data_IF_795512640525
#
_entry.id   IF_795512640525
#
_cell.length_a   1.000
_cell.length_b   1.000
_cell.length_c   1.000
_cell.angle_alpha   90.00
_cell.angle_beta   90.00
_cell.angle_gamma   90.00
#
_symmetry.space_group_name_H-M   'P 1'
#
loop_
_entity.id
_entity.type
_entity.pdbx_description
1 polymer ?
#
# COMPACT_ATOMS: atom_id res chain seq x y z
N UNK A 1 -37.41 -18.12 26.74
CA UNK A 1 -36.26 -17.88 27.30
C UNK A 1 -34.82 -18.34 26.36
N UNK A 2 -34.73 -17.32 25.76
CA UNK A 2 -33.33 -17.81 25.25
C UNK A 2 -31.76 -17.22 25.70
N UNK A 3 -31.19 -17.91 26.58
CA UNK A 3 -30.29 -17.65 27.64
C UNK A 3 -29.04 -16.82 26.51
N UNK A 4 -28.78 -15.68 26.66
CA UNK A 4 -27.47 -15.28 26.34
C UNK A 4 -26.57 -15.39 27.41
N UNK A 5 -26.25 -16.31 27.31
CA UNK A 5 -24.74 -16.62 27.95
C UNK A 5 -23.95 -15.81 27.89
N UNK A 6 -23.92 -14.83 29.05
CA UNK A 6 -22.09 -13.31 29.22
C UNK A 6 -21.35 -13.94 28.99
N UNK A 7 -20.37 -14.56 27.81
CA UNK A 7 -19.12 -14.81 27.95
C UNK A 7 -18.41 -13.77 28.39
N UNK A 8 -18.06 -13.78 29.87
CA UNK A 8 -17.32 -12.74 30.01
C UNK A 8 -15.65 -12.38 29.63
N UNK A 9 -15.25 -11.91 29.04
CA UNK A 9 -13.72 -11.08 28.83
C UNK A 9 -13.31 -11.05 29.87
N UNK A 10 -11.78 -12.06 30.57
CA UNK A 10 -10.98 -11.51 31.30
C UNK A 10 -10.69 -10.00 30.74
N UNK A 11 -10.66 -9.48 32.18
CA UNK A 11 -9.99 -8.08 32.48
C UNK A 11 -8.64 -8.13 31.86
N UNK A 12 -8.32 -6.96 30.98
CA UNK A 12 -6.85 -6.39 30.41
C UNK A 12 -5.79 -6.55 31.49
N UNK A 13 -5.05 -7.21 31.59
CA UNK A 13 -3.86 -7.24 32.43
C UNK A 13 -3.14 -5.60 32.91
N UNK A 14 -2.45 -5.05 33.64
CA UNK A 14 -1.90 -3.52 33.64
C UNK A 14 -0.81 -3.64 32.89
N UNK A 15 0.03 -4.81 32.46
CA UNK A 15 0.69 -4.42 31.65
C UNK A 15 0.54 -5.16 30.69
N UNK A 16 0.59 -5.27 29.02
CA UNK A 16 0.78 -6.37 28.25
C UNK A 16 2.18 -6.58 28.29
N UNK A 17 2.28 -8.01 28.11
CA UNK A 17 3.65 -8.27 27.95
C UNK A 17 3.95 -7.89 26.55
N UNK A 18 5.20 -7.81 26.38
CA UNK A 18 6.17 -7.36 25.32
C UNK A 18 5.83 -8.10 23.92
N UNK A 19 5.54 -7.42 23.06
CA UNK A 19 5.38 -8.37 21.63
C UNK A 19 6.68 -9.10 21.47
N UNK A 20 6.46 -10.34 20.64
CA UNK A 20 7.44 -11.30 20.65
C UNK A 20 7.65 -11.11 19.27
N UNK A 21 6.12 -11.09 18.39
CA UNK A 21 6.45 -10.80 16.90
C UNK A 21 5.56 -9.33 16.68
N UNK A 22 5.95 -9.21 15.37
CA UNK A 22 4.70 -8.02 14.49
C UNK A 22 4.53 -8.74 13.66
N UNK A 23 3.20 -8.51 13.50
CA UNK A 23 2.28 -8.81 12.22
C UNK A 23 1.88 -7.10 11.72
N UNK A 24 2.45 -6.86 10.54
CA UNK A 24 2.16 -5.81 9.28
C UNK A 24 0.69 -5.99 8.09
N UNK A 25 -0.24 -5.60 8.81
CA UNK A 25 -1.62 -5.42 7.54
C UNK A 25 -1.72 -4.24 6.42
N UNK A 26 -1.76 -4.72 5.49
CA UNK A 26 -2.74 -3.82 4.76
C UNK A 26 -3.59 -3.83 4.05
N UNK A 27 -4.32 -2.93 3.57
CA UNK A 27 -5.68 -3.70 2.91
C UNK A 27 -6.05 -2.74 2.09
N UNK A 28 -6.66 -2.71 0.57
CA UNK A 28 -7.48 -1.83 -0.18
C UNK A 28 -9.03 -2.24 -0.04
N UNK A 29 -10.00 -1.71 -0.89
CA UNK A 29 -10.97 -2.15 -1.80
C UNK A 29 -10.70 -2.94 -2.36
N UNK A 30 -10.23 -3.75 -2.82
CA UNK A 30 -9.87 -4.65 -3.91
C UNK A 30 -8.89 -6.09 -3.17
N UNK A 31 -8.37 -6.02 -2.52
CA UNK A 31 -7.29 -6.89 -1.64
C UNK A 31 -6.87 -6.56 -0.38
N UNK A 32 -5.93 -7.54 -0.11
CA UNK A 32 -5.44 -7.42 1.49
C UNK A 32 -3.87 -8.10 1.17
N UNK A 33 -3.16 -7.71 1.79
CA UNK A 33 -2.11 -8.69 2.65
C UNK A 33 -1.66 -7.98 4.23
N UNK A 34 -0.53 -8.75 4.25
CA UNK A 34 0.00 -9.49 5.64
C UNK A 34 1.67 -9.50 5.70
N UNK A 35 2.08 -8.55 6.51
CA UNK A 35 3.57 -9.52 6.40
C UNK A 35 3.95 -10.24 8.40
N UNK A 36 4.45 -11.19 8.28
CA UNK A 36 5.25 -11.39 9.78
C UNK A 36 6.65 -11.65 9.60
N UNK A 37 7.25 -11.10 9.78
CA UNK A 37 9.06 -10.98 9.45
C UNK A 37 8.96 -11.02 7.67
N UNK A 38 10.19 -11.75 7.31
CA UNK A 38 10.14 -12.28 5.48
C UNK A 38 8.86 -12.93 4.88
N UNK A 39 8.26 -13.71 6.03
CA UNK A 39 6.62 -14.18 5.26
C UNK A 39 5.59 -13.00 5.14
N UNK A 40 4.80 -13.53 3.76
CA UNK A 40 3.95 -12.98 3.08
C UNK A 40 3.01 -13.42 2.96
N UNK A 41 1.81 -13.29 3.28
CA UNK A 41 0.32 -13.63 2.66
C UNK A 41 -0.36 -12.83 1.93
N UNK A 42 -1.33 -12.68 0.54
CA UNK A 42 -2.08 -11.83 0.11
C UNK A 42 -3.40 -12.67 -0.43
N UNK A 43 -4.39 -11.60 -0.44
CA UNK A 43 -5.77 -12.17 -0.95
C UNK A 43 -6.67 -11.31 -1.67
N UNK A 44 -7.45 -11.62 -2.69
CA UNK A 44 -8.62 -10.65 -3.44
C UNK A 44 -9.22 -10.70 -2.26
N UNK A 45 -10.32 -9.76 -1.90
CA UNK A 45 -11.86 -9.35 -1.46
C UNK A 45 -12.89 -10.33 -2.38
N UNK A 46 -13.34 -10.59 -2.20
CA UNK A 46 -14.70 -11.55 -2.72
C UNK A 46 -15.98 -10.45 -3.50
N UNK A 47 -16.54 -10.72 -4.05
CA UNK A 47 -17.42 -9.46 -4.71
C UNK A 47 -18.05 -8.68 -3.32
N UNK A 48 -18.96 -9.32 -3.04
CA UNK A 48 -19.36 -9.37 -1.48
C UNK A 48 -18.97 -8.51 -0.57
N UNK A 49 -17.28 -8.71 -0.44
CA UNK A 49 -16.42 -8.00 0.94
C UNK A 49 -16.03 -6.56 -0.11
N UNK A 50 -15.61 -6.50 -1.46
CA UNK A 50 -15.27 -5.13 -1.92
C UNK A 50 -16.03 -4.06 -1.21
N UNK A 51 -17.86 -4.64 -1.63
CA UNK A 51 -18.77 -3.50 -1.43
C UNK A 51 -18.79 -3.03 0.17
N UNK A 52 -17.73 -3.57 1.21
CA UNK A 52 -17.79 -3.18 2.56
C UNK A 52 -16.55 -1.79 2.88
N UNK A 53 -16.91 -0.93 3.83
CA UNK A 53 -15.94 0.57 4.16
C UNK A 53 -14.78 -0.65 4.35
N UNK A 54 -13.93 0.71 3.43
CA UNK A 54 -12.32 0.48 4.06
C UNK A 54 -11.45 0.26 5.52
N UNK A 55 -12.58 1.20 6.97
CA UNK A 55 -12.15 0.23 7.50
C UNK A 55 -12.55 -0.93 8.03
N UNK A 56 -13.48 -1.42 7.63
CA UNK A 56 -13.69 -2.51 8.02
C UNK A 56 -12.72 -4.01 7.08
N UNK A 57 -12.46 -3.68 5.96
CA UNK A 57 -10.87 -4.53 4.95
C UNK A 57 -10.03 -4.41 5.71
N UNK A 58 -9.48 -3.19 6.02
CA UNK A 58 -8.69 -3.11 7.48
C UNK A 58 -8.50 -3.81 8.50
N UNK A 59 -9.45 -3.73 9.35
CA UNK A 59 -9.56 -5.04 10.32
C UNK A 59 -9.90 -6.29 9.85
N UNK A 60 -10.44 -6.78 9.25
CA UNK A 60 -10.19 -7.49 8.39
C UNK A 60 -9.33 -8.52 8.02
N UNK A 61 -8.43 -7.41 7.47
CA UNK A 61 -7.05 -8.18 7.09
C UNK A 61 -6.28 -8.62 8.65
N UNK A 62 -6.74 -7.89 9.29
CA UNK A 62 -5.85 -8.53 10.57
C UNK A 62 -6.85 -9.55 11.27
N UNK A 63 -7.95 -10.29 10.97
CA UNK A 63 -7.88 -11.27 10.97
C UNK A 63 -7.67 -12.28 10.28
N UNK A 64 -7.41 -11.81 9.01
CA UNK A 64 -7.12 -12.83 8.42
C UNK A 64 -5.51 -13.31 8.32
N UNK A 65 -4.54 -12.28 8.96
CA UNK A 65 -3.39 -12.91 9.00
C UNK A 65 -3.34 -13.78 10.08
N UNK A 66 -4.10 -13.58 11.46
CA UNK A 66 -3.96 -14.42 12.60
C UNK A 66 -4.90 -16.06 12.09
N UNK A 67 -5.13 -15.85 11.28
CA UNK A 67 -5.94 -17.31 10.95
C UNK A 67 -4.66 -17.66 10.40
N UNK A 68 -4.34 -17.28 8.86
CA UNK A 68 -3.14 -17.88 8.42
C UNK A 68 -1.47 -17.70 9.19
N UNK A 69 -1.81 -17.39 9.67
CA UNK A 69 -0.28 -17.61 10.65
C UNK A 69 -0.12 -17.96 12.20
N UNK A 70 -1.71 -18.65 12.12
CA UNK A 70 -1.31 -19.17 13.51
C UNK A 70 -0.49 -20.28 14.26
N UNK A 71 -0.20 -21.22 13.13
CA UNK A 71 0.80 -21.86 13.62
C UNK A 71 2.33 -20.98 14.57
N UNK A 72 2.56 -20.03 13.60
CA UNK A 72 3.74 -18.77 14.30
C UNK A 72 3.43 -17.86 15.47
N UNK A 73 1.93 -17.53 15.47
CA UNK A 73 1.21 -16.83 16.66
C UNK A 73 0.71 -17.35 17.70
N UNK A 74 0.51 -18.82 17.65
CA UNK A 74 -0.28 -18.96 18.98
C UNK A 74 0.81 -18.83 20.04
N UNK A 75 -0.61 -18.69 21.25
CA UNK A 75 0.44 -18.76 22.44
C UNK A 75 1.18 -17.27 22.81
N UNK A 76 1.30 -16.16 21.64
CA UNK A 76 2.16 -15.63 21.65
C UNK A 76 1.93 -14.00 21.91
N UNK A 77 2.24 -12.90 22.37
CA UNK A 77 2.62 -11.38 22.44
C UNK A 77 2.28 -10.81 21.07
N UNK A 78 1.21 -10.66 20.25
CA UNK A 78 1.85 -9.96 19.17
C UNK A 78 0.87 -8.64 19.03
N UNK A 79 1.88 -7.92 18.09
CA UNK A 79 1.78 -6.50 17.76
C UNK A 79 1.29 -6.36 16.42
N UNK A 80 0.15 -5.77 16.42
CA UNK A 80 -0.45 -5.31 14.74
C UNK A 80 -0.04 -3.95 14.20
N UNK A 81 0.73 -3.72 13.56
CA UNK A 81 1.33 -2.69 12.97
C UNK A 81 0.28 -2.43 11.59
N UNK A 82 -0.32 -1.20 11.77
CA UNK A 82 -1.72 -1.14 10.58
C UNK A 82 -1.35 0.51 10.70
N UNK A 83 -1.65 1.38 9.09
CA UNK A 83 -1.74 2.65 8.70
C UNK A 83 -3.10 3.09 9.57
N UNK A 84 -4.17 2.49 9.82
CA UNK A 84 -5.76 2.30 10.21
C UNK A 84 -5.97 2.53 11.64
N UNK A 85 -5.81 3.82 12.00
CA UNK A 85 -5.90 4.27 13.03
C UNK A 85 -7.41 4.22 13.73
N UNK A 86 -8.27 4.10 12.83
CA UNK A 86 -9.50 3.62 13.18
C UNK A 86 -9.20 1.57 13.76
N UNK A 87 -8.75 1.12 13.03
CA UNK A 87 -8.69 -0.46 13.42
C UNK A 87 -7.96 -0.60 14.17
N UNK A 88 -6.68 0.03 14.44
CA UNK A 88 -5.43 0.21 15.79
C UNK A 88 -6.79 0.19 16.92
N UNK A 89 -7.58 1.75 17.19
CA UNK A 89 -8.55 1.90 18.22
C UNK A 89 -9.37 0.83 18.19
N UNK A 90 -9.84 0.07 17.36
CA UNK A 90 -11.24 -1.42 17.69
C UNK A 90 -10.63 -2.39 18.20
N UNK A 91 -9.29 -2.40 17.50
CA UNK A 91 -8.36 -3.74 18.38
C UNK A 91 -8.02 -3.37 19.86
N UNK A 92 -7.35 -2.25 20.27
CA UNK A 92 -7.14 -2.28 21.75
C UNK A 92 -7.96 -1.58 21.98
N UNK A 93 -9.31 -1.33 21.88
CA UNK A 93 -10.66 -1.25 22.63
C UNK A 93 -11.20 -2.58 22.34
N UNK A 94 -11.23 -3.50 22.16
CA UNK A 94 -11.81 -4.52 21.92
C UNK A 94 -13.45 -4.66 21.55
N UNK A 95 -13.57 -3.60 20.07
CA UNK A 95 -14.36 -3.12 19.97
C UNK A 95 -14.68 -1.86 20.26
N UNK A 96 -16.56 -1.29 19.63
CA UNK A 96 -16.47 0.16 19.84
C UNK A 96 -17.91 0.63 19.49
N UNK A 97 -17.89 1.87 19.62
CA UNK A 97 -19.79 1.85 19.71
C UNK A 97 -19.83 2.40 18.32
N UNK A 98 -19.21 3.47 17.63
CA UNK A 98 -18.84 4.18 15.82
C UNK A 98 -19.71 3.23 15.05
N UNK A 99 -19.88 2.15 15.19
CA UNK A 99 -20.10 0.97 13.75
C UNK A 99 -20.35 -0.63 14.24
N UNK A 100 -21.33 -0.83 14.25
CA UNK A 100 -21.56 -2.29 14.18
C UNK A 100 -20.69 -3.54 13.96
N UNK A 101 -20.64 -2.91 12.44
CA UNK A 101 -19.70 -3.95 11.76
C UNK A 101 -18.17 -4.03 12.00
N UNK A 102 -17.69 -2.91 12.34
CA UNK A 102 -16.09 -2.69 13.10
C UNK A 102 -16.26 -3.50 14.86
N UNK A 103 -17.19 -3.27 15.55
CA UNK A 103 -17.42 -3.92 16.65
C UNK A 103 -17.68 -5.38 16.65
N UNK A 104 -18.75 -5.84 15.32
CA UNK A 104 -18.59 -7.17 15.40
C UNK A 104 -17.66 -8.08 15.18
N UNK A 105 -16.80 -7.28 13.83
CA UNK A 105 -15.08 -7.85 13.22
C UNK A 105 -14.24 -7.39 14.69
N UNK A 106 -14.01 -6.70 15.05
CA UNK A 106 -13.10 -6.66 16.26
C UNK A 106 -13.18 -7.79 17.56
N UNK A 107 -14.47 -8.46 17.96
CA UNK A 107 -15.43 -9.37 18.57
C UNK A 107 -14.69 -10.47 17.90
N UNK A 108 -14.88 -10.85 17.06
CA UNK A 108 -14.06 -11.93 16.36
C UNK A 108 -13.31 -12.12 16.34
N UNK A 109 -12.62 -10.98 16.27
CA UNK A 109 -10.49 -11.07 15.80
C UNK A 109 -10.46 -11.30 17.51
N UNK A 110 -10.97 -10.69 18.41
CA UNK A 110 -10.80 -10.95 20.13
C UNK A 110 -10.83 -12.47 20.63
N UNK A 111 -12.24 -13.16 20.36
CA UNK A 111 -12.80 -14.01 20.68
C UNK A 111 -11.62 -15.26 19.77
N UNK A 112 -11.21 -15.16 18.94
CA UNK A 112 -10.53 -15.83 18.04
C UNK A 112 -8.92 -15.81 18.53
N UNK A 113 -8.62 -15.00 19.11
CA UNK A 113 -6.96 -14.82 19.73
C UNK A 113 -7.42 -15.27 20.93
N UNK A 114 -8.50 -14.95 22.01
CA UNK A 114 -8.50 -16.02 22.85
C UNK A 114 -8.58 -17.24 22.79
N UNK A 115 -9.14 -17.70 21.80
CA UNK A 115 -9.23 -19.42 21.87
C UNK A 115 -7.53 -19.71 21.79
N UNK A 116 -6.74 -19.11 20.82
CA UNK A 116 -5.32 -19.65 20.41
C UNK A 116 -4.91 -19.07 21.65
N UNK A 117 -5.07 -18.31 22.88
CA UNK A 117 -3.75 -17.87 23.75
C UNK A 117 -2.82 -16.45 23.33
N UNK A 118 -3.51 -16.04 22.31
CA UNK A 118 -3.19 -14.74 21.36
C UNK A 118 -3.17 -13.53 21.98
N UNK A 119 -1.91 -12.54 22.89
CA UNK A 119 -2.37 -11.28 23.47
C UNK A 119 -2.38 -9.85 22.02
N UNK A 120 -3.07 -10.00 21.73
CA UNK A 120 -3.29 -8.57 20.97
C UNK A 120 -2.77 -7.13 21.08
N UNK A 121 -1.82 -6.61 20.87
CA UNK A 121 -1.42 -4.88 20.92
C UNK A 121 -1.50 -4.16 19.29
N UNK A 122 -2.29 -3.54 19.22
CA UNK A 122 -2.56 -2.62 18.00
C UNK A 122 -1.37 -1.27 17.70
N UNK A 123 -0.89 -0.71 17.27
CA UNK A 123 0.21 0.16 16.87
C UNK A 123 0.07 1.08 15.62
N UNK A 124 0.27 2.49 15.36
CA UNK A 124 -0.46 2.88 13.89
C UNK A 124 1.11 2.98 13.03
N UNK A 125 1.10 2.06 12.44
CA UNK A 125 2.35 2.79 11.43
C UNK A 125 2.50 3.90 10.63
N UNK A 126 2.82 4.80 10.66
CA UNK A 126 2.98 6.25 9.41
C UNK A 126 3.38 5.31 8.68
N UNK A 127 2.53 6.52 7.28
CA UNK A 127 2.43 5.79 5.78
C UNK A 127 4.01 5.62 5.54
N UNK A 128 5.09 6.25 6.04
CA UNK A 128 6.16 5.99 5.40
C UNK A 128 7.16 5.04 5.70
N UNK A 129 6.22 3.95 6.71
CA UNK A 129 7.04 3.11 7.40
C UNK A 129 6.16 1.77 6.38
N UNK A 130 4.50 2.17 6.11
CA UNK A 130 3.65 0.95 5.33
C UNK A 130 4.24 0.11 3.85
N UNK A 131 5.46 1.16 3.40
CA UNK A 131 5.89 0.58 1.82
C UNK A 131 5.92 -0.95 2.10
N UNK A 132 6.24 -1.64 2.93
CA UNK A 132 6.40 -2.82 2.64
C UNK A 132 4.83 -3.66 3.06
N UNK A 133 3.95 -2.94 3.05
CA UNK A 133 2.94 -3.76 3.22
C UNK A 133 1.63 -3.05 1.90
N UNK A 134 1.90 -1.72 1.36
CA UNK A 134 1.52 -0.99 0.36
C UNK A 134 1.72 -1.77 -0.71
N UNK A 135 2.66 -2.74 -1.13
CA UNK A 135 3.37 -3.37 -1.86
C UNK A 135 2.42 -4.75 -2.50
N UNK A 136 1.19 -4.87 -1.36
CA UNK A 136 0.66 -6.11 -1.91
C UNK A 136 -0.63 -5.69 -2.18
N UNK A 137 -1.08 -4.41 -2.54
CA UNK A 137 -1.70 -3.95 -3.55
C UNK A 137 -1.14 -4.13 -4.80
N UNK A 138 -1.64 -4.70 -5.59
CA UNK A 138 -0.77 -4.82 -7.01
C UNK A 138 -0.60 -3.73 -7.58
N UNK A 139 0.55 -2.71 -7.93
CA UNK A 139 0.98 -1.91 -8.39
C UNK A 139 0.18 -1.43 -9.49
N UNK A 140 -0.97 -0.03 -9.73
CA UNK A 140 -1.50 -0.04 -10.80
C UNK A 140 -0.04 0.02 -12.21
N UNK A 141 -0.63 -0.73 -13.35
CA UNK A 141 -0.21 -0.14 -14.77
C UNK A 141 -0.68 0.29 -15.32
N UNK A 142 0.40 1.66 -15.88
CA UNK A 142 -0.06 2.54 -16.74
C UNK A 142 -0.38 1.54 -18.20
N UNK A 143 -1.02 1.94 -18.93
CA UNK A 143 -2.04 1.38 -20.37
C UNK A 143 -0.64 1.53 -21.32
N UNK A 144 0.03 0.44 -21.49
CA UNK A 144 1.42 0.25 -22.54
C UNK A 144 1.17 1.21 -23.69
N UNK A 145 0.41 1.49 -24.35
CA UNK A 145 0.21 2.87 -24.87
C UNK A 145 0.33 4.46 -24.81
N UNK A 146 0.22 4.95 -23.68
CA UNK A 146 -0.09 5.43 -23.09
C UNK A 146 1.73 6.17 -23.19
N UNK A 147 2.28 4.93 -21.98
CA UNK A 147 3.86 4.87 -21.62
C UNK A 147 4.24 4.79 -23.49
N UNK A 148 4.51 4.45 -24.56
CA UNK A 148 4.89 4.43 -25.77
C UNK A 148 5.21 6.17 -26.37
N UNK A 149 3.24 6.26 -26.27
CA UNK A 149 2.92 7.60 -26.77
C UNK A 149 3.97 9.19 -25.77
N UNK A 150 4.48 8.62 -24.55
CA UNK A 150 5.09 9.33 -23.68
C UNK A 150 6.18 9.02 -23.96
N UNK A 151 7.05 7.96 -23.90
CA UNK A 151 8.44 8.10 -24.55
C UNK A 151 8.82 8.52 -25.60
N UNK A 152 7.87 8.12 -26.76
CA UNK A 152 8.42 8.45 -28.07
C UNK A 152 8.21 10.10 -28.08
N UNK A 153 7.69 11.26 -27.65
CA UNK A 153 7.44 12.20 -26.87
C UNK A 153 8.84 13.06 -26.29
N UNK A 154 8.87 12.35 -25.12
CA UNK A 154 10.49 12.48 -24.41
C UNK A 154 11.56 11.58 -23.90
N UNK A 155 11.24 10.64 -25.19
CA UNK A 155 12.47 9.61 -24.99
C UNK A 155 12.18 8.38 -24.02
N UNK A 156 12.88 7.19 -24.66
CA UNK A 156 13.29 6.10 -23.75
C UNK A 156 13.67 5.94 -22.69
N UNK A 157 13.40 5.98 -21.41
CA UNK A 157 13.74 5.41 -20.61
C UNK A 157 14.16 3.86 -20.42
N UNK A 158 15.57 3.42 -19.80
CA UNK A 158 16.00 2.24 -20.09
C UNK A 158 15.85 1.68 -18.46
N UNK A 159 15.20 2.35 -17.62
CA UNK A 159 14.59 1.93 -15.73
C UNK A 159 13.63 2.45 -15.45
N UNK A 160 12.89 1.48 -15.13
CA UNK A 160 11.30 1.76 -14.48
C UNK A 160 12.11 2.04 -12.59
N UNK A 161 11.57 2.86 -12.26
CA UNK A 161 12.06 2.75 -10.32
C UNK A 161 10.77 2.79 -9.73
N UNK A 162 9.77 1.79 -10.00
CA UNK A 162 8.70 1.56 -9.14
C UNK A 162 7.74 0.93 -10.25
N UNK A 163 8.53 -0.43 -10.16
CA UNK A 163 7.63 -1.88 -10.76
C UNK A 163 7.54 -3.41 -10.48
N UNK A 164 6.96 -3.85 -11.25
CA UNK A 164 6.97 -5.64 -10.52
C UNK A 164 7.15 -6.13 -11.97
N UNK A 165 7.29 -7.31 -12.21
CA UNK A 165 7.49 -8.47 -13.25
C UNK A 165 6.67 -7.61 -14.19
N UNK A 166 5.15 -7.70 -13.45
CA UNK A 166 3.87 -7.76 -14.36
C UNK A 166 3.41 -6.59 -15.04
N UNK A 167 4.20 -4.85 -14.25
CA UNK A 167 3.56 -4.20 -14.59
C UNK A 167 5.30 -3.29 -15.29
N UNK A 168 6.01 -3.76 -15.52
CA UNK A 168 7.05 -2.99 -16.06
C UNK A 168 7.34 -2.29 -17.37
N UNK A 169 7.70 -1.01 -17.95
CA UNK A 169 7.61 -0.41 -18.83
C UNK A 169 9.14 -0.05 -19.48
N UNK A 170 10.06 -0.73 -18.74
CA UNK A 170 11.57 -0.58 -19.41
C UNK A 170 12.24 -2.18 -19.34
N UNK A 171 13.19 -2.05 -20.23
CA UNK A 171 14.22 -3.12 -19.75
C UNK A 171 14.50 -3.93 -18.24
N UNK A 172 15.21 -2.74 -17.78
CA UNK A 172 15.74 -2.86 -16.59
C UNK A 172 14.05 -2.90 -15.45
N UNK A 173 13.66 -2.98 -14.22
CA UNK A 173 13.27 -2.15 -13.03
C UNK A 173 13.71 -1.91 -11.20
N UNK A 174 12.89 -1.34 -11.01
CA UNK A 174 13.30 -1.35 -9.01
C UNK A 174 12.23 -1.54 -8.63
N UNK A 175 12.13 -2.52 -7.60
CA UNK A 175 10.94 -2.73 -6.80
C UNK A 175 11.14 -2.57 -5.13
N UNK A 176 10.10 -2.25 -5.07
CA UNK A 176 10.11 -1.62 -3.12
C UNK A 176 9.68 -3.25 -2.83
N UNK A 177 9.42 -4.13 -3.47
CA UNK A 177 9.94 -5.86 -2.48
C UNK A 177 11.15 -6.69 -2.87
N UNK A 178 11.98 -5.91 -1.87
CA UNK A 178 13.57 -6.73 -2.13
C UNK A 178 14.17 -8.00 -2.62
N UNK A 179 13.09 -8.85 -2.66
CA UNK A 179 12.91 -10.06 -2.80
C UNK A 179 12.85 -10.92 -4.48
N UNK A 180 12.00 -9.24 -5.54
CA UNK A 180 11.50 -9.66 -6.82
C UNK A 180 12.76 -9.68 -7.79
N UNK A 181 12.83 -11.31 -7.88
CA UNK A 181 13.99 -11.44 -8.99
C UNK A 181 14.18 -10.65 -9.79
N UNK A 182 15.26 -10.79 -10.58
CA UNK A 182 15.58 -9.43 -11.95
C UNK A 182 15.50 -8.27 -11.47
N UNK A 183 15.32 -8.08 -10.71
CA UNK A 183 14.85 -6.33 -9.96
C UNK A 183 16.33 -5.95 -9.54
N UNK A 184 16.56 -4.74 -10.06
CA UNK A 184 17.74 -3.97 -9.57
C UNK A 184 18.00 -3.82 -7.95
N UNK A 185 16.96 -3.98 -7.07
CA UNK A 185 17.17 -3.35 -5.98
C UNK A 185 16.24 -2.48 -5.51
N UNK A 186 16.01 -1.73 -4.28
CA UNK A 186 15.79 -0.36 -3.68
C UNK A 186 16.04 0.59 -4.64
N UNK A 187 14.82 1.74 -5.07
CA UNK A 187 15.08 2.56 -6.25
C UNK A 187 15.90 3.52 -5.10
N UNK A 188 15.67 3.99 -3.84
CA UNK A 188 15.78 5.02 -3.43
C UNK A 188 17.08 4.98 -3.08
N UNK A 189 18.12 3.78 -2.79
CA UNK A 189 19.05 3.05 -2.18
C UNK A 189 19.89 3.22 -3.42
N UNK A 190 19.74 3.54 -4.91
CA UNK A 190 20.32 2.92 -6.01
C UNK A 190 20.30 5.20 -6.73
N UNK A 191 21.81 5.23 -7.18
CA UNK A 191 22.11 6.55 -8.09
C UNK A 191 21.50 6.62 -8.82
N UNK A 192 20.60 7.78 -9.15
CA UNK A 192 19.28 8.50 -10.40
C UNK A 192 19.98 8.99 -11.34
N UNK A 193 21.77 9.25 -11.40
CA UNK A 193 22.13 10.17 -11.79
C UNK A 193 22.10 9.80 -13.61
N UNK A 194 22.80 10.80 -14.54
CA UNK A 194 23.56 10.63 -15.54
C UNK A 194 22.29 9.81 -16.80
N UNK A 195 20.94 9.55 -16.84
CA UNK A 195 20.71 9.15 -17.48
C UNK A 195 18.83 9.13 -17.24
N UNK A 196 17.84 9.14 -18.29
CA UNK A 196 16.44 9.21 -18.06
C UNK A 196 15.92 8.07 -17.68
N UNK A 197 14.97 8.37 -16.64
CA UNK A 197 14.51 7.31 -15.44
C UNK A 197 12.90 7.61 -15.84
N UNK A 198 11.99 6.59 -16.11
CA UNK A 198 10.62 6.42 -16.00
C UNK A 198 10.61 5.99 -14.28
N UNK A 199 9.08 6.65 -14.12
CA UNK A 199 8.92 6.31 -12.28
C UNK A 199 7.18 6.56 -12.46
N UNK A 200 6.51 5.43 -11.81
CA UNK A 200 5.30 5.82 -11.67
C UNK A 200 5.27 4.93 -10.19
N UNK A 201 5.35 6.16 -9.11
CA UNK A 201 5.39 5.29 -7.49
C UNK A 201 3.78 5.24 -7.09
N UNK A 202 3.92 4.67 -5.94
CA UNK A 202 2.63 4.43 -5.34
C UNK A 202 2.30 6.72 -4.48
N UNK A 203 1.18 6.79 -4.19
CA UNK A 203 1.17 7.87 -3.96
C UNK A 203 2.09 8.10 -3.05
N UNK A 204 1.61 7.65 -1.90
CA UNK A 204 2.18 8.32 -0.48
C UNK A 204 3.81 8.32 -1.39
N UNK A 205 4.54 7.75 -1.84
CA UNK A 205 6.25 8.47 -1.83
C UNK A 205 6.74 9.24 -2.88
N UNK A 206 5.38 9.78 -3.73
CA UNK A 206 5.78 10.50 -4.31
C UNK A 206 6.73 12.33 -4.01
N UNK A 207 6.21 12.22 -1.99
CA UNK A 207 7.15 13.44 -1.82
C UNK A 207 8.84 12.92 -1.58
N UNK A 208 8.84 11.78 -1.42
CA UNK A 208 10.30 11.17 -1.32
C UNK A 208 11.02 10.96 -2.96
N UNK A 209 9.94 10.46 -4.05
CA UNK A 209 10.77 11.10 -4.97
C UNK A 209 10.99 11.90 -5.55
N UNK A 210 10.28 12.92 -5.08
CA UNK A 210 10.41 14.69 -5.58
C UNK A 210 11.96 14.88 -4.65
N UNK A 211 12.31 14.32 -3.58
CA UNK A 211 12.99 14.76 -3.05
C UNK A 211 14.29 13.97 -3.37
N UNK A 212 14.01 12.87 -3.95
CA UNK A 212 15.44 12.31 -4.91
C UNK A 212 15.70 12.76 -6.39
N UNK A 213 14.71 13.10 -7.05
CA UNK A 213 14.85 14.00 -8.36
C UNK A 213 16.01 15.07 -8.04
N UNK A 214 15.58 15.90 -6.66
CA UNK A 214 16.38 16.99 -6.42
C UNK A 214 17.95 16.65 -5.95
N UNK A 215 18.01 15.70 -4.81
CA UNK A 215 19.20 15.24 -4.35
C UNK A 215 19.96 14.68 -5.59
N UNK A 216 19.62 13.90 -6.08
CA UNK A 216 20.54 13.68 -7.44
C UNK A 216 21.08 14.46 -9.07
N UNK A 217 19.89 15.22 -8.95
CA UNK A 217 19.68 16.09 -10.09
C UNK A 217 19.39 15.49 -11.88
N UNK A 218 18.15 13.72 -10.99
CA UNK A 218 17.79 13.33 -11.75
C UNK A 218 16.91 13.94 -13.04
N UNK A 219 16.81 13.11 -13.97
CA UNK A 219 16.01 13.47 -15.08
C UNK A 219 14.67 12.24 -15.17
N UNK A 220 13.67 12.38 -14.97
CA UNK A 220 12.63 11.58 -14.60
C UNK A 220 10.88 11.96 -15.37
N UNK A 221 10.49 10.52 -16.20
CA UNK A 221 9.67 10.90 -16.54
C UNK A 221 8.53 10.47 -15.39
N UNK A 222 8.15 11.18 -14.61
CA UNK A 222 6.96 10.68 -13.78
C UNK A 222 5.40 10.71 -14.29
N UNK A 223 4.90 9.39 -13.41
CA UNK A 223 3.62 9.71 -13.72
C UNK A 223 2.73 9.79 -12.21
N UNK A 224 2.08 10.49 -12.06
CA UNK A 224 1.23 11.96 -10.58
C UNK A 224 0.30 12.41 -11.23
N UNK A 225 -0.83 12.39 -9.98
CA UNK A 225 -1.78 12.95 -9.95
C UNK A 225 -1.35 14.56 -10.35
N UNK A 226 -2.52 15.36 -11.10
CA UNK A 226 -2.56 16.65 -10.95
C UNK A 226 -3.45 17.32 -9.66
N UNK A 227 -2.73 16.93 -8.33
CA UNK A 227 -3.47 17.57 -7.50
C UNK A 227 -2.92 19.07 -7.03
N UNK A 228 -3.33 19.94 -6.98
CA UNK A 228 -2.53 21.44 -6.82
C UNK A 228 -2.87 21.71 -5.34
N UNK A 229 -3.29 20.95 -4.35
CA UNK A 229 -3.56 21.25 -2.98
C UNK A 229 -2.63 20.15 -2.45
N UNK A 230 -2.08 19.44 -2.60
CA UNK A 230 -0.73 18.39 -2.17
C UNK A 230 0.45 19.10 -2.07
N UNK A 231 1.12 19.15 -0.84
CA UNK A 231 2.51 19.84 -0.31
C UNK A 231 4.00 19.55 -1.23
N UNK A 232 3.39 18.61 -2.46
CA UNK A 232 4.39 18.13 -3.14
C UNK A 232 4.28 18.70 -4.73
N UNK A 233 2.96 19.51 -4.84
CA UNK A 233 2.61 20.00 -5.74
C UNK A 233 3.27 21.39 -6.31
N UNK A 234 3.87 21.92 -5.68
CA UNK A 234 4.82 23.18 -6.02
C UNK A 234 5.84 22.99 -7.21
N UNK A 235 6.61 21.34 -5.68
CA UNK A 235 8.01 21.09 -6.17
C UNK A 235 8.04 20.56 -7.65
N UNK A 236 6.74 19.94 -7.90
CA UNK A 236 6.78 19.09 -9.35
C UNK A 236 6.68 20.30 -10.68
N UNK A 237 5.98 21.34 -10.20
CA UNK A 237 5.74 22.35 -11.05
C UNK A 237 7.29 23.27 -11.59
N UNK A 238 8.14 23.41 -9.96
CA UNK A 238 9.39 23.63 -10.20
C UNK A 238 9.84 23.07 -10.77
N UNK A 239 10.46 21.60 -10.67
CA UNK A 239 11.18 20.59 -11.92
C UNK A 239 10.55 20.25 -12.68
N UNK A 240 9.56 20.82 -13.69
CA UNK A 240 9.22 20.68 -14.70
C UNK A 240 9.69 21.50 -15.83
N UNK A 241 10.17 20.49 -16.95
CA UNK A 241 10.92 20.62 -18.04
C UNK A 241 10.04 21.16 -18.94
N UNK A 242 8.53 21.14 -19.03
CA UNK A 242 7.50 21.12 -20.27
C UNK A 242 6.63 21.29 -19.37
N UNK A 243 5.44 21.83 -20.05
CA UNK A 243 3.81 21.82 -19.76
C UNK A 243 3.42 19.99 -19.33
N UNK A 244 3.03 19.75 -18.20
CA UNK A 244 2.53 18.14 -18.16
C UNK A 244 1.42 18.04 -19.11
N UNK A 245 1.70 16.52 -19.16
CA UNK A 245 0.75 15.83 -20.46
C UNK A 245 -0.25 15.43 -19.29
N UNK A 246 -1.87 15.38 -19.89
CA UNK A 246 -2.64 15.11 -19.76
C UNK A 246 -3.08 13.49 -20.14
N UNK A 247 -3.07 12.46 -19.00
CA UNK A 247 -3.63 11.33 -19.84
C UNK A 247 -5.06 11.44 -20.09
N UNK A 248 -5.39 10.55 -21.14
CA UNK A 248 -6.88 10.30 -21.63
C UNK A 248 -7.43 9.55 -20.45
N UNK A 249 -8.44 10.11 -19.83
CA UNK A 249 -9.36 9.18 -19.21
C UNK A 249 -10.22 7.95 -19.86
N UNK A 250 -9.50 6.77 -20.60
CA UNK A 250 -9.97 5.48 -20.92
C UNK A 250 -10.02 4.76 -20.08
N UNK A 251 -11.41 3.86 -19.68
CA UNK A 251 -11.19 2.81 -19.08
C UNK A 251 -10.14 1.65 -18.47
N UNK A 252 -9.59 1.90 -19.53
CA UNK A 252 -7.80 0.82 -19.12
C UNK A 252 -6.62 1.46 -19.17
N UNK A 253 -7.29 2.95 -18.61
CA UNK A 253 -5.33 3.87 -18.74
C UNK A 253 -4.88 3.23 -17.23
N UNK A 254 -5.40 2.57 -16.34
CA UNK A 254 -4.57 1.91 -15.49
C UNK A 254 -5.24 0.64 -15.10
N UNK A 255 -4.68 -0.21 -15.34
CA UNK A 255 -4.70 -2.14 -15.29
C UNK A 255 -3.80 -2.68 -13.95
N UNK A 256 -4.59 -3.62 -13.30
CA UNK A 256 -3.97 -4.83 -12.34
C UNK A 256 -4.25 -5.97 -13.12
N UNK A 257 -3.48 -6.97 -12.75
CA UNK A 257 -3.48 -8.34 -13.44
C UNK A 257 -3.83 -8.29 -15.10
N UNK A 258 -2.88 -7.80 -15.42
CA UNK A 258 -2.28 -7.90 -17.05
C UNK A 258 -3.91 -7.11 -17.85
N UNK A 259 -4.48 -6.48 -17.39
CA UNK A 259 -5.40 -5.66 -17.95
C UNK A 259 -7.01 -6.61 -17.10
N UNK A 260 -6.57 -7.33 -16.42
CA UNK A 260 -8.12 -8.15 -16.06
C UNK A 260 -8.73 -7.57 -14.99
N UNK A 261 -8.22 -6.50 -14.37
CA UNK A 261 -8.45 -5.38 -13.25
C UNK A 261 -8.52 -4.09 -13.34
N UNK A 262 -9.54 -3.11 -14.06
CA UNK A 262 -9.24 -1.90 -14.17
C UNK A 262 -9.68 -0.73 -13.28
N UNK A 263 -8.94 0.15 -12.94
CA UNK A 263 -9.00 1.50 -11.91
C UNK A 263 -10.93 1.44 -11.31
N UNK A 264 -11.13 1.36 -10.53
CA UNK A 264 -12.77 1.48 -10.48
C UNK A 264 -13.03 3.27 -10.64
N UNK A 265 -12.03 4.18 -10.06
CA UNK A 265 -12.16 5.57 -9.99
C UNK A 265 -11.18 6.48 -10.85
N UNK A 266 -10.64 5.99 -11.68
CA UNK A 266 -9.66 6.93 -12.96
C UNK A 266 -9.69 8.31 -13.02
N UNK A 267 -11.21 8.72 -12.76
CA UNK A 267 -11.32 10.35 -13.07
C UNK A 267 -10.62 10.82 -11.88
N UNK A 268 -11.06 10.05 -10.40
CA UNK A 268 -10.54 10.98 -9.27
C UNK A 268 -9.21 11.25 -9.27
N UNK A 269 -8.17 10.43 -9.86
CA UNK A 269 -6.84 10.42 -9.56
C UNK A 269 -6.10 11.55 -10.65
N UNK A 270 -6.99 11.89 -11.51
CA UNK A 270 -6.48 13.40 -12.67
C UNK A 270 -4.85 12.83 -13.07
N UNK A 271 -4.47 11.53 -13.57
CA UNK A 271 -3.26 11.44 -13.94
C UNK A 271 -3.03 12.25 -14.94
N UNK A 272 -1.45 13.03 -14.96
CA UNK A 272 -0.68 13.51 -15.83
C UNK A 272 0.91 12.68 -15.81
N UNK A 273 1.18 12.63 -17.18
CA UNK A 273 2.93 12.48 -17.10
C UNK A 273 3.54 13.76 -16.96
N UNK A 274 4.83 13.92 -15.99
CA UNK A 274 6.06 15.04 -15.82
C UNK A 274 7.07 14.48 -16.30
N UNK A 275 7.35 15.91 -16.86
CA UNK A 275 8.80 15.68 -16.98
C UNK A 275 9.81 16.25 -16.39
N UNK A 276 10.53 15.68 -15.83
CA UNK A 276 11.01 16.42 -14.75
C UNK A 276 12.48 16.26 -14.73
N UNK A 277 13.33 17.24 -14.41
CA UNK A 277 14.93 17.36 -13.80
C UNK A 277 15.04 18.51 -12.32
N UNK A 278 16.03 17.49 -11.71
CA UNK A 278 16.55 17.80 -10.26
C UNK A 278 17.03 19.63 -10.54
N UNK A 279 17.14 20.68 -10.46
CA UNK A 279 17.76 21.75 -10.92
C UNK A 279 19.00 21.17 -10.42
N UNK A 280 20.42 22.28 -10.63
CA UNK A 280 21.77 22.11 -10.63
C UNK A 280 22.34 23.05 -9.20
#
# INVERSE_FOLDING_TARGET
>A
MVDCGRQSFPGRPFSQPPPVTSVITDASTLGWGVHLGDLEIKGLWSPVERMFHINLLKLRAVRLAHKAFLPSLRGLSVQVLTDNTTAMWYINKQGGVGSYLLCREALRLWSWAKDHQICLVANHLAGVLNVRADTLSHEWCLHPDQVRQIFQMWGIPRIDRFATRENLHCPLFCSLQYTVQGALGDAFQMSWCDQLLYAFPPIPLIPRVVRKIRQDRAQVILIAPDWPRRVWYSDLLQLSLCPLLRLPLGADLLSQSQGQVLHPHLQSLHLHAWRLKGAT
#
